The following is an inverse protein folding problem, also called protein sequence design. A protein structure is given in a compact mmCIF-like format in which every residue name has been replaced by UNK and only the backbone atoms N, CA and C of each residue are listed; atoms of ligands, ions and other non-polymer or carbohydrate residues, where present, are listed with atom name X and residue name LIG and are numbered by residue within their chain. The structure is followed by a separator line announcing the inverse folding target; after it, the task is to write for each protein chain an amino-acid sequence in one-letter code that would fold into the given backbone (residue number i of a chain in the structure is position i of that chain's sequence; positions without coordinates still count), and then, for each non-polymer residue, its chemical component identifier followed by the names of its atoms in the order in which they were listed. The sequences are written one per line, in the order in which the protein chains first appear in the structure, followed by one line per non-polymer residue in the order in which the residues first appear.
data_IF_302355027290
#
_entry.id   IF_302355027290
#
_cell.length_a   1.000
_cell.length_b   1.000
_cell.length_c   1.000
_cell.angle_alpha   90.00
_cell.angle_beta   90.00
_cell.angle_gamma   90.00
#
_symmetry.space_group_name_H-M   'P 1'
#
loop_
_entity.id
_entity.type
_entity.pdbx_description
1 polymer ?
#
# COMPACT_ATOMS: atom_id res chain seq x y z
N UNK A 1 -22.92 24.84 30.86
CA UNK A 1 -22.19 23.45 31.84
C UNK A 1 -22.30 22.71 31.46
N UNK A 2 -21.92 21.52 31.10
CA UNK A 2 -21.79 20.15 31.32
C UNK A 2 -20.63 19.37 30.93
N UNK A 3 -20.37 17.98 31.48
CA UNK A 3 -19.13 17.37 31.46
C UNK A 3 -19.39 16.07 30.37
N UNK A 4 -18.60 15.00 30.52
CA UNK A 4 -18.83 14.00 29.31
C UNK A 4 -18.71 12.46 29.96
N UNK A 5 -18.56 11.51 29.50
CA UNK A 5 -18.16 9.95 29.84
C UNK A 5 -16.69 9.70 29.50
N UNK A 6 -16.40 8.22 30.00
CA UNK A 6 -14.98 8.62 30.06
C UNK A 6 -14.74 6.53 29.90
N UNK A 7 -13.51 7.09 29.01
CA UNK A 7 -12.60 5.64 29.12
C UNK A 7 -12.42 4.93 29.95
N UNK A 8 -12.68 3.58 30.08
CA UNK A 8 -12.10 2.57 30.83
C UNK A 8 -10.92 1.63 30.15
N UNK A 9 -9.74 1.10 31.38
CA UNK A 9 -8.38 0.91 30.57
C UNK A 9 -8.89 -1.00 30.25
N UNK A 10 -9.95 -1.08 29.81
CA UNK A 10 -10.35 -2.59 30.11
C UNK A 10 -11.12 -2.65 28.24
N UNK A 11 -10.61 -3.69 27.20
CA UNK A 11 -10.94 -3.71 26.31
C UNK A 11 -12.58 -4.25 26.42
N UNK A 12 -13.21 -3.58 25.54
CA UNK A 12 -14.69 -4.15 25.23
C UNK A 12 -14.54 -4.74 23.29
N UNK A 13 -13.41 -5.89 23.15
CA UNK A 13 -13.39 -6.48 21.84
C UNK A 13 -13.20 -5.24 20.99
N UNK A 14 -13.35 -5.91 19.25
CA UNK A 14 -13.22 -5.21 18.60
C UNK A 14 -14.88 -4.34 17.52
N UNK A 15 -15.28 -3.82 19.21
CA UNK A 15 -16.33 -2.74 18.39
C UNK A 15 -16.16 -1.36 18.47
N UNK A 16 -16.36 -0.72 17.42
CA UNK A 16 -16.99 0.87 16.75
C UNK A 16 -17.96 1.43 17.67
N UNK A 17 -17.15 2.40 17.68
CA UNK A 17 -18.37 3.37 18.73
C UNK A 17 -18.62 4.77 18.02
N UNK A 18 -20.00 4.73 18.01
CA UNK A 18 -20.80 5.98 17.10
C UNK A 18 -21.76 6.66 17.92
N UNK A 19 -21.80 8.01 17.43
CA UNK A 19 -23.29 8.60 17.70
C UNK A 19 -24.19 8.99 16.85
N UNK A 20 -25.42 8.90 16.72
CA UNK A 20 -26.69 9.03 15.57
C UNK A 20 -28.06 9.60 16.18
N UNK A 21 -28.43 10.51 16.15
CA UNK A 21 -29.91 11.01 16.04
C UNK A 21 -29.95 11.25 18.03
N UNK A 22 -28.93 11.53 18.52
CA UNK A 22 -28.63 11.91 20.11
C UNK A 22 -28.23 10.83 20.93
N UNK A 23 -28.27 9.38 20.69
CA UNK A 23 -27.91 8.10 20.73
C UNK A 23 -26.73 7.80 20.77
N UNK A 24 -25.98 6.78 21.59
CA UNK A 24 -24.23 6.50 21.74
C UNK A 24 -25.03 5.08 21.34
N UNK A 25 -23.91 4.53 21.08
CA UNK A 25 -24.17 3.23 20.56
C UNK A 25 -22.28 2.72 20.47
N UNK A 26 -22.21 1.05 20.39
CA UNK A 26 -20.98 0.16 19.98
C UNK A 26 -21.19 -1.25 19.31
N UNK A 27 -20.19 -1.26 18.49
CA UNK A 27 -20.77 -2.70 17.71
C UNK A 27 -19.88 -2.97 16.60
N UNK A 28 -19.78 -4.36 17.02
CA UNK A 28 -18.95 -5.02 15.53
C UNK A 28 -19.44 -4.95 14.48
N UNK A 29 -20.72 -4.77 14.22
CA UNK A 29 -21.78 -5.13 13.08
C UNK A 29 -22.78 -3.44 13.20
N UNK A 30 -22.81 -2.51 12.13
CA UNK A 30 -23.63 -1.00 12.33
C UNK A 30 -24.82 -1.69 12.17
N UNK A 31 -25.83 -2.66 11.51
CA UNK A 31 -26.76 -3.05 11.25
C UNK A 31 -27.52 -3.57 13.04
N UNK A 32 -26.59 -3.95 13.25
CA UNK A 32 -26.68 -4.98 15.06
C UNK A 32 -26.56 -3.90 15.73
N UNK A 33 -26.25 -2.50 16.37
CA UNK A 33 -26.25 -1.84 16.78
C UNK A 33 -26.78 -1.81 17.84
N UNK A 34 -26.50 -1.94 19.42
CA UNK A 34 -27.21 -1.73 20.52
C UNK A 34 -27.11 -0.34 20.68
N UNK A 35 -28.05 0.00 20.74
CA UNK A 35 -28.43 1.94 21.16
C UNK A 35 -28.77 1.97 22.41
N UNK A 36 -27.72 2.95 23.26
CA UNK A 36 -28.08 3.31 24.97
C UNK A 36 -28.78 4.62 24.61
N UNK A 37 -29.68 4.71 25.27
CA UNK A 37 -29.84 6.42 25.82
C UNK A 37 -28.89 6.78 27.33
N UNK A 38 -29.26 7.87 27.66
CA UNK A 38 -28.01 8.65 28.95
C UNK A 38 -28.00 8.13 29.70
N UNK A 39 -29.29 7.52 30.04
CA UNK A 39 -29.50 6.41 31.78
C UNK A 39 -29.72 4.97 31.85
N UNK A 40 -29.50 4.60 30.62
CA UNK A 40 -28.98 2.99 30.30
C UNK A 40 -27.82 3.36 30.50
N UNK A 41 -26.92 3.98 29.63
CA UNK A 41 -25.61 4.11 29.48
C UNK A 41 -24.77 4.52 30.79
N UNK A 42 -25.57 5.27 31.93
CA UNK A 42 -25.36 5.72 33.37
C UNK A 42 -25.09 4.31 34.56
N UNK A 43 -26.31 3.34 33.71
CA UNK A 43 -26.66 2.20 34.61
C UNK A 43 -25.65 1.34 34.49
N UNK A 44 -25.14 1.06 33.34
CA UNK A 44 -24.06 -0.22 32.76
C UNK A 44 -22.52 0.11 33.69
N UNK A 45 -22.46 1.55 33.90
CA UNK A 45 -21.09 2.22 34.57
C UNK A 45 -20.99 1.82 36.13
N UNK A 46 -21.96 1.61 36.89
CA UNK A 46 -22.13 1.18 37.82
C UNK A 46 -21.56 -0.08 38.97
N UNK A 47 -20.38 -0.95 37.70
CA UNK A 47 -20.50 -2.29 37.88
C UNK A 47 -18.93 -2.11 37.91
N UNK A 48 -17.95 -1.40 37.32
CA UNK A 48 -16.49 -1.55 37.26
C UNK A 48 -15.81 -0.39 37.34
N UNK A 49 -15.49 -0.59 38.26
CA UNK A 49 -14.50 0.10 39.44
C UNK A 49 -12.91 0.88 38.81
N UNK A 50 -13.08 1.03 37.54
CA UNK A 50 -12.21 2.37 36.99
C UNK A 50 -12.08 3.53 37.51
N UNK A 51 -10.85 4.30 37.44
CA UNK A 51 -11.29 5.99 37.67
C UNK A 51 -11.71 6.46 36.28
N UNK A 52 -12.62 7.17 36.09
CA UNK A 52 -13.41 8.03 34.82
C UNK A 52 -12.72 9.74 35.08
N UNK A 53 -12.69 10.49 33.71
CA UNK A 53 -11.78 11.80 33.11
C UNK A 53 -13.32 11.84 32.47
N UNK A 54 -13.61 13.00 32.45
CA UNK A 54 -14.44 13.99 31.78
C UNK A 54 -14.09 14.67 30.06
N UNK A 55 -14.56 14.07 29.08
CA UNK A 55 -14.06 14.84 27.77
C UNK A 55 -15.10 15.89 26.93
N UNK A 56 -14.50 17.19 26.66
CA UNK A 56 -15.34 18.31 26.33
C UNK A 56 -16.13 17.29 24.63
N UNK A 57 -17.97 17.35 24.37
CA UNK A 57 -18.54 17.19 23.05
C UNK A 57 -17.55 17.17 21.95
N UNK A 58 -17.49 18.71 21.96
CA UNK A 58 -16.37 19.34 20.56
C UNK A 58 -15.47 18.21 20.18
N UNK A 59 -14.84 18.00 21.43
CA UNK A 59 -13.58 16.95 20.87
C UNK A 59 -14.32 15.80 20.22
N UNK A 60 -14.99 15.31 20.65
CA UNK A 60 -16.11 13.82 20.35
C UNK A 60 -16.12 14.19 18.68
N UNK A 61 -16.65 15.12 18.64
CA UNK A 61 -17.43 15.69 16.72
C UNK A 61 -15.70 15.36 16.24
N UNK A 62 -15.18 16.20 16.72
CA UNK A 62 -13.26 15.90 15.94
C UNK A 62 -13.18 14.36 15.78
N UNK A 63 -12.77 13.06 16.66
CA UNK A 63 -12.45 12.59 16.79
C UNK A 63 -13.60 11.40 16.15
N UNK A 64 -14.46 11.55 15.94
CA UNK A 64 -15.39 10.86 15.41
C UNK A 64 -15.82 10.13 14.39
N UNK A 65 -14.57 10.73 13.38
CA UNK A 65 -14.80 10.08 11.74
C UNK A 65 -13.47 9.56 11.25
N UNK A 66 -12.27 8.71 12.12
CA UNK A 66 -11.07 8.63 11.96
C UNK A 66 -11.08 7.03 12.72
N UNK A 67 -11.79 5.87 12.30
CA UNK A 67 -11.45 4.36 12.51
C UNK A 67 -9.40 4.60 12.73
N UNK A 68 -8.91 5.19 13.65
CA UNK A 68 -7.39 4.51 13.66
C UNK A 68 -6.91 3.40 14.62
N UNK A 69 -6.52 2.56 14.24
CA UNK A 69 -6.52 1.32 15.13
C UNK A 69 -5.80 1.54 16.10
N UNK A 70 -6.20 1.64 17.67
CA UNK A 70 -5.26 1.88 18.32
C UNK A 70 -3.92 1.58 18.64
N UNK A 71 -3.86 0.33 18.26
CA UNK A 71 -2.39 -0.30 18.13
C UNK A 71 -1.25 0.21 17.15
N UNK A 72 -1.68 1.79 16.11
CA UNK A 72 -0.77 2.20 15.64
C UNK A 72 -0.55 3.14 16.10
N UNK A 73 -1.07 4.20 17.22
CA UNK A 73 -0.94 5.34 17.58
C UNK A 73 0.09 5.36 18.82
N UNK A 74 1.05 6.21 18.46
CA UNK A 74 1.90 6.71 19.26
C UNK A 74 1.70 7.06 20.71
N UNK A 75 1.02 6.60 21.58
CA UNK A 75 0.03 7.13 22.84
C UNK A 75 1.23 8.18 23.55
N UNK A 76 2.19 7.92 23.56
CA UNK A 76 3.30 8.79 24.06
C UNK A 76 3.47 10.35 23.43
N UNK A 77 2.37 10.51 21.99
CA UNK A 77 2.53 12.20 21.52
C UNK A 77 0.90 12.28 21.32
N UNK A 78 0.11 12.14 22.06
CA UNK A 78 -1.19 12.39 22.56
C UNK A 78 -1.32 13.10 23.20
N UNK A 79 -1.63 14.70 22.97
CA UNK A 79 -2.05 15.66 23.62
C UNK A 79 -0.54 16.91 24.33
N UNK A 80 0.31 16.45 22.95
CA UNK A 80 1.77 17.05 22.81
C UNK A 80 1.43 17.93 21.72
N UNK A 81 2.16 18.90 21.84
CA UNK A 81 2.22 19.80 20.52
C UNK A 81 3.25 18.92 19.70
N UNK A 82 2.94 18.42 18.06
CA UNK A 82 3.74 18.04 17.28
C UNK A 82 4.65 19.12 16.93
N UNK A 83 5.67 19.10 17.01
CA UNK A 83 6.84 20.10 16.53
C UNK A 83 6.25 20.43 15.10
N UNK A 84 6.31 21.75 14.64
CA UNK A 84 5.97 22.06 13.50
C UNK A 84 7.12 21.06 12.73
N UNK A 85 6.53 20.37 11.62
CA UNK A 85 6.90 19.58 10.63
C UNK A 85 8.32 20.30 10.00
N UNK A 86 9.80 19.71 10.56
CA UNK A 86 10.26 20.17 9.88
C UNK A 86 10.60 19.85 8.73
N UNK A 87 11.23 20.96 8.34
CA UNK A 87 11.42 21.28 6.47
C UNK A 87 11.53 19.46 5.82
N UNK A 88 12.39 19.25 6.56
CA UNK A 88 12.83 17.66 6.19
C UNK A 88 11.66 16.87 5.85
N UNK A 89 10.21 16.98 6.08
CA UNK A 89 9.14 16.29 5.48
C UNK A 89 9.02 16.32 4.05
N UNK A 90 9.74 17.09 3.17
CA UNK A 90 9.94 17.06 2.16
C UNK A 90 11.64 17.61 1.67
N UNK A 91 12.54 17.11 1.84
CA UNK A 91 14.29 16.55 1.86
C UNK A 91 14.33 17.11 0.36
N UNK A 92 13.80 18.28 0.14
CA UNK A 92 14.16 18.75 -1.27
C UNK A 92 13.64 17.95 -2.42
N UNK A 93 14.01 17.46 -3.67
CA UNK A 93 13.63 17.20 -4.51
C UNK A 93 13.33 15.10 -3.86
N UNK A 94 13.42 14.99 -3.20
CA UNK A 94 13.47 13.92 -2.50
C UNK A 94 11.96 13.32 -1.71
N UNK A 95 11.84 11.97 -2.32
CA UNK A 95 10.81 11.16 -1.99
C UNK A 95 10.89 10.81 -0.74
N UNK A 96 9.72 10.26 0.58
CA UNK A 96 10.37 9.16 2.01
C UNK A 96 9.65 7.48 1.10
N UNK A 97 10.02 6.64 1.40
CA UNK A 97 10.33 5.41 1.04
C UNK A 97 9.79 4.84 2.16
N UNK A 98 9.15 3.57 2.18
CA UNK A 98 8.47 3.07 3.16
C UNK A 98 9.76 2.39 4.21
N UNK A 99 10.86 1.92 4.07
CA UNK A 99 12.12 1.80 4.37
C UNK A 99 12.64 2.59 5.07
N UNK A 100 11.78 3.85 5.01
CA UNK A 100 12.56 5.58 5.94
C UNK A 100 13.78 6.38 5.04
N UNK A 101 13.98 5.77 3.85
CA UNK A 101 15.03 6.12 3.04
C UNK A 101 14.46 7.22 2.13
N UNK A 102 15.59 8.54 1.97
CA UNK A 102 15.09 9.72 1.20
C UNK A 102 15.87 9.29 -0.42
N UNK A 103 14.60 9.44 -1.15
CA UNK A 103 14.77 9.13 -2.87
C UNK A 103 14.82 9.77 -3.88
N UNK A 104 16.06 10.50 -4.30
CA UNK A 104 15.69 11.74 -5.41
C UNK A 104 15.46 10.95 -6.79
N UNK A 105 14.23 10.93 -7.08
CA UNK A 105 13.70 10.52 -8.33
C UNK A 105 14.09 11.20 -9.35
N UNK A 106 14.30 12.35 -9.36
CA UNK A 106 14.96 13.06 -10.83
C UNK A 106 16.62 12.79 -10.73
N UNK A 107 17.33 12.42 -10.03
CA UNK A 107 18.51 11.94 -10.18
C UNK A 107 19.17 11.08 -9.29
N UNK A 108 18.33 9.99 -8.91
CA UNK A 108 18.83 8.72 -8.38
C UNK A 108 20.05 8.37 -8.27
N UNK A 109 20.16 7.63 -6.57
CA UNK A 109 21.77 7.24 -6.39
C UNK A 109 20.70 5.79 -6.11
N UNK A 110 21.80 4.74 -6.62
CA UNK A 110 21.47 3.14 -6.75
C UNK A 110 21.54 2.58 -5.32
N UNK A 111 22.24 3.28 -4.24
CA UNK A 111 22.62 3.23 -3.04
C UNK A 111 20.99 3.31 -1.97
N UNK A 112 20.16 4.48 -2.46
CA UNK A 112 19.13 4.50 -1.99
C UNK A 112 18.21 3.80 -1.86
N UNK A 113 18.36 2.93 -3.53
CA UNK A 113 17.29 2.19 -3.96
C UNK A 113 17.62 0.70 -3.19
N UNK A 114 16.31 -0.15 -2.59
CA UNK A 114 16.11 -0.99 -1.86
C UNK A 114 15.08 -1.69 -2.29
N UNK A 115 15.17 -3.26 -2.42
CA UNK A 115 14.13 -3.98 -3.20
C UNK A 115 12.54 -4.04 -1.99
N UNK A 116 13.07 -3.78 -0.49
CA UNK A 116 11.69 -3.69 0.07
C UNK A 116 10.95 -2.93 -0.24
N UNK A 117 11.27 -1.50 -0.62
CA UNK A 117 10.67 -0.25 -0.98
C UNK A 117 9.64 -0.87 -2.22
N UNK A 118 10.35 -1.31 -3.59
CA UNK A 118 10.08 -1.52 -4.41
C UNK A 118 8.71 -2.66 -4.60
N UNK A 119 9.25 -3.88 -3.69
CA UNK A 119 8.41 -4.58 -3.76
C UNK A 119 6.90 -4.20 -3.12
N UNK A 120 7.19 -3.24 -1.68
CA UNK A 120 5.87 -2.72 -0.55
C UNK A 120 5.12 -1.79 -2.03
N UNK A 121 5.66 -0.62 -2.52
CA UNK A 121 5.17 -0.01 -3.23
C UNK A 121 4.43 -0.78 -4.53
N UNK A 122 4.85 -1.84 -5.02
CA UNK A 122 4.16 -2.51 -6.52
C UNK A 122 3.05 -3.35 -5.57
N UNK A 123 3.24 -3.85 -4.41
CA UNK A 123 2.00 -4.19 -4.51
C UNK A 123 1.19 -3.32 -3.48
N UNK A 124 1.26 -2.35 -3.56
CA UNK A 124 0.21 -1.11 -3.10
C UNK A 124 -0.29 -0.59 -4.20
N UNK A 125 0.58 -0.55 -5.42
CA UNK A 125 0.18 0.36 -6.55
C UNK A 125 -1.19 -0.72 -7.17
N UNK A 126 -2.33 -0.30 -7.59
CA UNK A 126 -3.11 -0.84 -8.47
C UNK A 126 -3.35 -0.90 -9.74
N UNK A 127 -2.95 -2.03 -10.90
CA UNK A 127 -3.38 -1.79 -12.14
C UNK A 127 -4.64 -0.71 -12.62
N UNK A 128 -4.36 -0.49 -13.81
CA UNK A 128 -5.57 0.25 -14.54
C UNK A 128 -5.93 1.74 -13.59
N UNK A 129 -4.55 2.60 -13.09
CA UNK A 129 -5.20 3.50 -12.61
C UNK A 129 -6.21 3.33 -11.51
N UNK A 130 -6.18 2.35 -10.88
CA UNK A 130 -6.73 2.45 -9.55
C UNK A 130 -8.64 2.23 -9.95
N UNK A 131 -9.00 1.60 -11.41
CA UNK A 131 -10.02 1.21 -11.81
C UNK A 131 -10.60 -0.21 -12.25
N UNK A 132 -9.70 -0.84 -11.69
CA UNK A 132 -10.38 -2.53 -11.23
C UNK A 132 -11.46 -2.92 -10.52
N UNK A 133 -12.47 -3.51 -10.40
CA UNK A 133 -13.16 -3.81 -9.27
C UNK A 133 -13.00 -4.81 -8.06
N UNK A 134 -11.60 -5.22 -8.38
CA UNK A 134 -10.40 -6.29 -7.45
C UNK A 134 -9.27 -5.36 -7.11
N UNK A 135 -8.36 -5.35 -6.25
CA UNK A 135 -7.14 -5.21 -6.39
C UNK A 135 -6.44 -6.24 -7.06
N UNK A 136 -5.52 -5.71 -8.10
CA UNK A 136 -4.69 -6.43 -8.81
C UNK A 136 -3.80 -5.55 -8.88
N UNK A 137 -2.37 -5.51 -8.38
CA UNK A 137 -1.52 -4.77 -8.24
C UNK A 137 -0.17 -4.86 -9.33
N UNK A 138 0.67 -4.11 -9.33
CA UNK A 138 1.63 -3.58 -10.47
C UNK A 138 2.24 -4.98 -10.11
N UNK A 139 2.76 -5.74 -8.14
CA UNK A 139 3.73 -6.26 -7.95
C UNK A 139 3.18 -7.86 -8.84
N UNK A 140 1.37 -8.08 -8.92
CA UNK A 140 0.62 -9.28 -9.46
C UNK A 140 0.75 -9.50 -10.88
N UNK A 141 1.34 -8.10 -11.65
CA UNK A 141 1.32 -8.04 -12.83
C UNK A 141 2.83 -8.61 -13.11
N UNK A 142 3.21 -7.58 -12.53
CA UNK A 142 5.27 -8.48 -12.86
C UNK A 142 5.73 -9.97 -12.51
N UNK A 143 5.22 -10.54 -11.39
CA UNK A 143 5.26 -11.47 -11.03
C UNK A 143 4.66 -12.05 -12.54
N UNK A 144 3.88 -12.22 -12.59
CA UNK A 144 2.98 -12.62 -14.00
C UNK A 144 3.77 -12.38 -15.13
N UNK A 145 4.65 -11.34 -15.90
CA UNK A 145 5.36 -11.26 -16.79
C UNK A 145 6.33 -12.10 -16.34
N UNK A 146 6.92 -12.04 -15.25
CA UNK A 146 8.21 -13.02 -14.99
C UNK A 146 7.84 -14.16 -15.22
N UNK A 147 6.61 -15.16 -14.79
CA UNK A 147 6.16 -16.44 -14.61
C UNK A 147 6.29 -17.06 -16.30
N UNK A 148 5.85 -16.05 -17.96
CA UNK A 148 6.23 -16.16 -18.77
C UNK A 148 7.32 -16.38 -19.35
N UNK A 149 8.47 -15.40 -18.87
CA UNK A 149 9.85 -15.52 -19.60
C UNK A 149 10.48 -16.87 -19.31
N UNK A 150 11.54 -16.81 -20.31
CA UNK A 150 12.53 -18.16 -19.77
C UNK A 150 13.54 -17.66 -18.73
N UNK A 151 14.49 -18.71 -17.80
CA UNK A 151 15.13 -17.97 -16.40
C UNK A 151 16.05 -17.25 -16.75
N UNK A 152 16.49 -16.77 -17.61
CA UNK A 152 17.78 -15.45 -17.87
C UNK A 152 17.28 -14.23 -18.24
N UNK A 153 15.76 -14.40 -18.30
CA UNK A 153 14.92 -12.80 -18.66
C UNK A 153 14.43 -12.85 -17.16
N UNK A 154 14.13 -13.47 -16.65
CA UNK A 154 13.17 -13.38 -15.23
C UNK A 154 13.14 -12.32 -14.41
N UNK A 155 13.98 -12.18 -13.94
CA UNK A 155 14.58 -10.86 -13.06
C UNK A 155 14.15 -9.67 -13.51
N UNK A 156 14.80 -9.38 -14.98
CA UNK A 156 14.38 -8.09 -15.91
C UNK A 156 12.85 -8.21 -15.90
N UNK A 157 11.65 -9.79 -16.06
CA UNK A 157 10.64 -9.17 -16.37
C UNK A 157 10.18 -9.15 -15.06
N UNK A 158 10.11 -9.47 -13.52
CA UNK A 158 9.77 -9.17 -12.30
C UNK A 158 10.57 -7.92 -12.25
N UNK A 159 11.30 -7.06 -12.55
CA UNK A 159 11.66 -5.71 -12.17
C UNK A 159 11.14 -4.55 -13.51
N UNK A 160 10.47 -5.10 -14.31
CA UNK A 160 10.14 -4.27 -15.81
C UNK A 160 9.42 -2.71 -15.49
N UNK A 161 8.47 -2.67 -14.63
CA UNK A 161 7.93 -1.93 -13.97
C UNK A 161 8.36 -1.34 -12.53
N UNK A 162 9.50 -1.41 -12.35
CA UNK A 162 9.98 -0.94 -10.96
C UNK A 162 10.06 0.11 -10.65
N UNK A 163 10.53 1.21 -11.32
CA UNK A 163 9.98 2.51 -11.25
C UNK A 163 8.93 2.84 -10.49
N UNK A 164 7.71 2.26 -10.84
CA UNK A 164 6.29 2.55 -10.39
C UNK A 164 5.45 2.48 -9.03
N UNK A 165 6.90 1.84 -8.33
CA UNK A 165 6.54 1.82 -6.47
C UNK A 165 7.70 3.36 -6.30
N UNK A 166 7.78 4.20 -7.10
CA UNK A 166 8.31 5.69 -6.56
C UNK A 166 7.51 6.65 -7.15
N UNK A 167 6.97 6.27 -8.28
CA UNK A 167 6.30 7.21 -9.35
C UNK A 167 4.99 7.27 -9.62
N UNK A 168 4.29 5.76 -9.53
CA UNK A 168 2.98 5.49 -9.61
C UNK A 168 2.88 5.10 -10.84
N UNK A 169 1.67 4.13 -11.13
CA UNK A 169 1.57 3.49 -12.57
C UNK A 169 0.28 4.10 -13.09
N UNK A 170 1.03 5.02 -13.96
CA UNK A 170 0.43 6.15 -15.12
C UNK A 170 -0.17 5.54 -15.80
N UNK A 171 -1.51 5.80 -16.21
CA UNK A 171 -2.64 5.14 -17.90
C UNK A 171 -1.31 5.50 -18.92
N UNK A 172 -1.27 4.42 -19.37
CA UNK A 172 -0.54 4.79 -21.08
C UNK A 172 -1.24 6.14 -21.66
N UNK A 173 -1.75 6.69 -22.21
CA UNK A 173 -2.68 7.52 -22.68
C UNK A 173 -1.92 8.88 -22.08
N UNK A 174 -1.79 9.46 -20.79
CA UNK A 174 -1.52 10.03 -20.00
C UNK A 174 0.04 10.15 -19.99
N UNK A 175 0.75 8.69 -19.61
CA UNK A 175 2.62 9.53 -19.83
C UNK A 175 2.44 9.72 -21.68
N UNK A 176 2.14 9.01 -22.58
CA UNK A 176 2.10 9.69 -23.67
C UNK A 176 2.57 11.07 -23.92
N UNK A 177 1.86 11.78 -23.07
CA UNK A 177 1.47 13.01 -23.03
C UNK A 177 2.62 13.75 -22.56
N UNK A 178 3.47 13.39 -21.64
CA UNK A 178 3.95 13.53 -20.64
C UNK A 178 5.75 13.69 -20.83
N UNK A 179 6.93 14.14 -21.67
CA UNK A 179 7.80 13.62 -21.80
C UNK A 179 8.66 13.74 -20.98
N UNK A 180 8.69 14.87 -20.13
CA UNK A 180 9.41 15.11 -18.79
C UNK A 180 9.37 13.78 -18.09
N UNK A 181 8.11 12.95 -17.78
CA UNK A 181 7.76 12.30 -17.04
C UNK A 181 8.80 11.17 -17.58
N UNK A 182 8.54 10.62 -18.48
CA UNK A 182 8.86 9.47 -19.74
C UNK A 182 10.82 10.10 -19.37
N UNK A 183 11.64 10.99 -18.85
CA UNK A 183 12.72 10.84 -19.10
C UNK A 183 13.27 10.78 -17.78
N UNK A 184 12.37 11.45 -16.82
CA UNK A 184 12.57 10.84 -15.07
C UNK A 184 12.23 9.69 -14.90
N UNK A 185 11.45 8.93 -15.26
CA UNK A 185 11.27 7.16 -15.29
C UNK A 185 12.28 6.57 -16.14
N UNK A 186 12.67 7.16 -17.25
CA UNK A 186 14.02 6.24 -17.85
C UNK A 186 15.33 6.10 -17.16
N UNK A 187 15.27 7.61 -16.73
CA UNK A 187 16.81 7.62 -15.64
C UNK A 187 16.80 6.98 -14.15
N UNK A 188 15.50 7.00 -13.65
CA UNK A 188 15.15 5.98 -12.68
C UNK A 188 15.29 4.66 -13.38
N UNK A 189 14.60 3.84 -14.00
CA UNK A 189 14.74 2.53 -14.60
C UNK A 189 15.78 2.01 -14.90
N UNK A 190 16.93 3.31 -15.45
CA UNK A 190 18.84 2.61 -15.35
C UNK A 190 19.25 2.95 -14.35
N UNK A 191 19.34 3.58 -13.13
CA UNK A 191 19.57 3.01 -11.40
C UNK A 191 19.17 1.70 -10.68
N UNK A 192 17.34 1.79 -11.20
CA UNK A 192 17.37 0.42 -10.85
C UNK A 192 17.69 -0.78 -11.61
N UNK A 193 17.96 -0.87 -12.94
CA UNK A 193 18.63 -2.10 -13.49
C UNK A 193 20.31 -2.47 -12.88
N UNK A 194 20.74 -0.57 -12.93
CA UNK A 194 22.06 -0.98 -12.28
C UNK A 194 22.18 -1.38 -11.14
N UNK A 195 21.13 -0.90 -9.84
CA UNK A 195 21.26 -1.44 -8.66
C UNK A 195 21.23 -3.02 -8.80
N UNK A 196 20.45 -3.67 -9.30
CA UNK A 196 20.08 -5.15 -9.70
C UNK A 196 20.31 -5.88 -10.20
N UNK A 197 21.56 -5.33 -11.79
CA UNK A 197 22.39 -6.06 -12.29
C UNK A 197 21.24 -6.67 -13.03
N UNK A 198 20.32 -5.67 -14.03
CA UNK A 198 19.42 -6.59 -15.06
C UNK A 198 19.83 -5.49 -16.38
N UNK A 199 19.04 -6.37 -17.44
CA UNK A 199 19.17 -5.37 -18.63
C UNK A 199 18.25 -3.99 -18.42
N UNK A 200 18.84 -2.80 -19.06
CA UNK A 200 18.49 -1.72 -19.96
C UNK A 200 18.39 -1.26 -20.44
N UNK A 201 17.94 -0.49 -21.58
CA UNK A 201 16.11 -1.11 -21.80
C UNK A 201 16.20 -1.95 -22.14
N UNK A 202 15.01 -2.65 -21.56
CA UNK A 202 14.15 -4.20 -21.37
C UNK A 202 14.53 -4.89 -23.27
N UNK A 203 14.45 -5.89 -23.04
CA UNK A 203 14.92 -7.06 -24.06
C UNK A 203 13.32 -6.86 -24.46
N UNK A 204 13.03 -6.98 -25.84
CA UNK A 204 12.28 -7.56 -26.89
C UNK A 204 11.04 -8.45 -26.01
N UNK A 205 11.79 -9.68 -25.36
CA UNK A 205 10.86 -10.82 -25.12
C UNK A 205 10.42 -10.12 -23.55
N UNK A 206 10.78 -9.62 -23.11
CA UNK A 206 10.03 -9.26 -21.91
C UNK A 206 8.87 -7.60 -22.28
N UNK A 207 8.88 -7.32 -23.18
CA UNK A 207 7.98 -6.31 -23.68
C UNK A 207 7.05 -6.92 -24.49
N UNK A 208 6.99 -8.58 -24.69
CA UNK A 208 6.15 -8.87 -25.62
C UNK A 208 5.44 -9.80 -24.46
N UNK A 209 5.68 -9.80 -23.92
CA UNK A 209 5.54 -10.90 -22.04
C UNK A 209 4.61 -9.78 -21.83
N UNK A 210 4.81 -8.89 -21.31
CA UNK A 210 4.19 -7.37 -20.39
C UNK A 210 2.63 -7.38 -21.61
N UNK A 211 2.98 -7.13 -22.55
CA UNK A 211 2.24 -6.89 -23.96
C UNK A 211 0.71 -7.85 -23.33
N UNK A 212 1.20 -9.39 -23.53
CA UNK A 212 0.32 -10.37 -23.36
C UNK A 212 -0.47 -10.19 -22.28
N UNK A 213 0.26 -9.96 -20.87
CA UNK A 213 0.05 -10.19 -20.01
C UNK A 213 -1.48 -8.64 -19.86
N UNK A 214 -1.16 -7.92 -20.28
CA UNK A 214 -2.08 -6.90 -20.46
C UNK A 214 -3.64 -6.92 -20.95
N UNK A 215 -3.29 -8.29 -21.60
CA UNK A 215 -4.24 -8.37 -22.85
C UNK A 215 -5.22 -9.43 -21.96
N UNK A 216 -4.43 -10.30 -21.58
CA UNK A 216 -4.91 -11.41 -20.84
C UNK A 216 -5.92 -10.86 -19.39
N UNK A 217 -5.32 -9.74 -18.88
CA UNK A 217 -5.71 -8.65 -17.63
C UNK A 217 -6.65 -8.11 -18.17
N UNK A 218 -7.03 -7.44 -19.43
CA UNK A 218 -7.67 -6.43 -20.06
C UNK A 218 -9.40 -7.68 -19.84
N UNK A 219 -8.94 -8.88 -20.65
CA UNK A 219 -10.13 -9.67 -21.11
C UNK A 219 -10.60 -10.04 -19.51
N UNK A 220 -9.48 -10.48 -18.54
CA UNK A 220 -9.93 -11.03 -17.98
C UNK A 220 -10.72 -9.89 -16.40
N UNK A 221 -10.27 -8.82 -16.54
CA UNK A 221 -10.77 -8.18 -15.63
C UNK A 221 -11.91 -7.08 -15.62
N UNK A 222 -12.09 -6.60 -17.27
CA UNK A 222 -12.93 -5.94 -18.07
C UNK A 222 -14.38 -6.94 -18.41
N UNK A 223 -13.72 -7.14 -19.32
CA UNK A 223 -14.90 -8.22 -20.34
C UNK A 223 -15.87 -9.27 -19.34
N UNK A 224 -15.13 -10.09 -18.81
CA UNK A 224 -15.61 -11.00 -17.98
C UNK A 224 -16.56 -10.48 -16.45
N UNK A 225 -17.99 -9.89 -16.96
CA UNK A 225 -18.75 -9.21 -16.47
C UNK A 225 -19.10 -10.24 -15.27
N UNK A 226 -18.74 -11.41 -14.54
CA UNK A 226 -19.22 -12.05 -13.34
C UNK A 226 -18.08 -13.48 -12.85
N UNK A 227 -17.04 -13.34 -13.28
CA UNK A 227 -16.35 -14.76 -13.22
C UNK A 227 -14.86 -14.73 -12.29
N UNK A 228 -15.40 -14.28 -11.25
CA UNK A 228 -13.92 -14.43 -10.49
C UNK A 228 -13.57 -15.89 -10.15
N UNK A 229 -14.23 -16.88 -10.13
CA UNK A 229 -14.28 -18.53 -10.15
C UNK A 229 -13.60 -19.32 -11.32
N UNK A 230 -11.81 -19.32 -10.83
CA UNK A 230 -11.44 -20.27 -11.92
C UNK A 230 -10.50 -19.72 -13.20
N UNK A 231 -9.77 -18.07 -12.77
CA UNK A 231 -9.14 -17.74 -13.62
C UNK A 231 -7.61 -17.77 -13.37
N UNK A 232 -6.93 -17.71 -14.15
CA UNK A 232 -5.36 -18.03 -14.25
C UNK A 232 -4.73 -17.21 -13.51
N UNK A 233 -4.80 -15.91 -12.83
CA UNK A 233 -4.53 -15.12 -12.00
C UNK A 233 -4.49 -15.23 -10.66
N UNK A 234 -3.39 -15.85 -9.70
CA UNK A 234 -3.87 -15.78 -8.09
C UNK A 234 -3.47 -14.52 -7.64
N UNK A 235 -4.70 -13.30 -7.42
CA UNK A 235 -5.20 -12.63 -6.55
C UNK A 235 -4.86 -12.59 -4.97
N UNK A 236 -3.62 -12.71 -4.69
CA UNK A 236 -3.41 -12.52 -2.99
C UNK A 236 -3.77 -11.43 -3.17
N UNK A 237 -3.71 -11.19 -1.36
CA UNK A 237 -3.59 -9.98 -0.43
C UNK A 237 -2.13 -9.08 -0.91
N UNK A 238 -2.23 -8.14 -0.17
CA UNK A 238 -0.96 -7.27 -0.76
C UNK A 238 0.14 -7.91 0.29
N UNK A 239 -0.53 -8.01 1.13
CA UNK A 239 1.35 -8.69 2.18
C UNK A 239 1.79 -10.26 1.35
N UNK A 240 1.03 -10.87 1.29
CA UNK A 240 0.95 -12.15 0.60
C UNK A 240 1.99 -11.89 -0.72
N UNK A 241 1.46 -10.70 -1.30
CA UNK A 241 1.90 -10.40 -2.91
C UNK A 241 3.29 -9.98 -2.87
N UNK A 242 3.33 -9.18 -1.75
CA UNK A 242 4.51 -8.45 -1.57
C UNK A 242 5.95 -9.46 -1.02
N UNK A 243 5.46 -10.88 -0.02
CA UNK A 243 6.12 -11.16 0.06
C UNK A 243 6.89 -12.41 -1.30
N UNK A 244 5.93 -12.48 -1.77
CA UNK A 244 5.73 -13.67 -2.72
C UNK A 244 6.63 -12.84 -4.10
N UNK A 245 6.72 -11.51 -4.27
CA UNK A 245 7.41 -10.69 -5.06
C UNK A 245 9.13 -10.59 -5.14
N UNK A 246 9.06 -10.20 -3.18
CA UNK A 246 10.57 -10.40 -2.40
C UNK A 246 10.93 -11.89 -2.75
N UNK A 247 10.57 -13.03 -2.85
CA UNK A 247 10.67 -14.47 -2.53
C UNK A 247 11.44 -14.88 -3.91
N UNK A 248 10.47 -14.34 -5.10
CA UNK A 248 10.86 -14.32 -6.73
C UNK A 248 12.11 -13.79 -7.00
N UNK A 249 12.36 -12.09 -6.65
CA UNK A 249 13.40 -11.61 -6.60
C UNK A 249 14.67 -12.04 -5.83
N UNK A 250 14.75 -12.39 -5.22
CA UNK A 250 15.84 -13.50 -4.77
C UNK A 250 16.08 -14.83 -5.10
N UNK A 251 15.30 -15.22 -5.49
CA UNK A 251 15.41 -16.98 -6.74
C UNK A 251 16.29 -16.70 -8.52
N UNK A 252 15.59 -15.18 -8.83
CA UNK A 252 15.65 -14.75 -10.01
C UNK A 252 17.43 -14.38 -9.57
N UNK A 253 17.54 -13.45 -9.02
CA UNK A 253 18.73 -12.95 -8.82
C UNK A 253 19.89 -13.45 -8.45
N UNK A 254 19.71 -14.91 -7.76
CA UNK A 254 20.46 -16.26 -7.84
C UNK A 254 20.56 -16.89 -8.74
N UNK A 255 19.45 -16.82 -10.00
CA UNK A 255 19.88 -17.75 -11.46
C UNK A 255 20.82 -16.49 -12.12
N UNK A 256 20.45 -15.63 -12.10
CA UNK A 256 21.28 -14.22 -12.88
C UNK A 256 22.50 -14.64 -12.40
N UNK A 257 22.96 -15.16 -11.04
CA UNK A 257 24.36 -14.71 -10.98
C UNK A 257 25.30 -16.18 -11.00
N UNK A 258 24.40 -17.22 -11.10
CA UNK A 258 25.34 -18.55 -11.54
C UNK A 258 25.29 -18.31 -12.97
N UNK A 259 24.53 -17.91 -14.17
CA UNK A 259 24.53 -17.73 -15.17
C UNK A 259 26.01 -17.05 -15.79
N UNK A 260 25.95 -15.70 -15.39
CA UNK A 260 27.46 -14.81 -15.32
C UNK A 260 28.79 -15.46 -15.11
N UNK A 261 28.72 -16.50 -14.25
CA UNK A 261 29.85 -17.01 -13.45
C UNK A 261 30.07 -18.33 -14.89
N UNK A 262 29.31 -18.85 -15.69
CA UNK A 262 29.42 -19.74 -16.21
C UNK A 262 29.68 -19.44 -17.69
N UNK A 263 29.80 -18.34 -18.26
CA UNK A 263 30.12 -17.52 -19.61
C UNK A 263 31.61 -17.02 -20.19
#
# INVERSE_FOLDING_TARGET
MSKYLIWANSYVGNSLLFWRAGQAGYTTDIDKAHRFDFDEAKSICDGSGGEHKLIDARHLEEVSTRQVHADHFDRKRIGKEIPKADETLYAGSCILTYSGKYLNVFDPNPDDIVIEDIAHGLALECRFGNHLPVHYSVANHSIEVSNGLPNHLKLEGLLHDASEAYLGDMASPIKKSMPDYQRIEDGLMRAIADKFSFNYPLSKEVKIEDRKALEIEHITFREAKHAYKGKPFCIANQLDIREEFLRLFHIYSKMAGKEASHG
#
